data_IF_675147429619
#
_entry.id   IF_675147429619
#
_cell.length_a   1.000
_cell.length_b   1.000
_cell.length_c   1.000
_cell.angle_alpha   90.00
_cell.angle_beta   90.00
_cell.angle_gamma   90.00
#
_symmetry.space_group_name_H-M   'P 1'
#
loop_
_entity.id
_entity.type
_entity.pdbx_description
1 polymer ?
#
# COMPACT_ATOMS: atom_id res chain seq x y z
N UNK A 1 5.61 3.67 10.01
CA UNK A 1 4.45 4.40 10.30
C UNK A 1 4.08 4.31 11.65
N UNK A 2 4.33 3.23 12.55
CA UNK A 2 4.09 2.84 14.04
C UNK A 2 4.46 4.32 14.64
N UNK A 3 6.21 4.90 14.30
CA UNK A 3 6.41 6.04 14.45
C UNK A 3 5.52 7.32 14.68
N UNK A 4 5.24 6.95 13.45
CA UNK A 4 3.66 8.20 13.24
C UNK A 4 2.48 7.96 14.09
N UNK A 5 1.90 6.83 14.69
CA UNK A 5 1.33 6.56 16.03
C UNK A 5 0.04 5.82 14.90
N UNK A 6 0.55 5.24 13.96
CA UNK A 6 -0.52 4.31 13.07
C UNK A 6 -0.42 2.90 13.79
N UNK A 7 -2.08 2.59 13.80
CA UNK A 7 -2.34 1.28 14.04
C UNK A 7 -2.73 0.57 13.27
N UNK A 8 -3.07 -1.00 13.18
CA UNK A 8 -4.01 -1.83 12.51
C UNK A 8 -4.69 -1.23 11.92
N UNK A 9 -5.87 -0.50 12.69
CA UNK A 9 -7.21 -0.41 11.88
C UNK A 9 -6.82 0.89 11.22
N UNK A 10 -6.17 1.71 11.51
CA UNK A 10 -5.44 2.91 10.84
C UNK A 10 -4.94 2.49 9.10
N UNK A 11 -4.41 1.20 9.29
CA UNK A 11 -3.62 0.48 8.28
C UNK A 11 -5.18 0.05 7.39
N UNK A 12 -5.90 -0.52 7.75
CA UNK A 12 -7.01 -1.42 7.40
C UNK A 12 -8.07 -0.25 6.37
N UNK A 13 -8.15 0.96 7.24
CA UNK A 13 -8.75 1.82 6.42
C UNK A 13 -8.45 2.66 5.28
N UNK A 14 -6.90 2.82 5.28
CA UNK A 14 -6.47 2.91 4.32
C UNK A 14 -6.28 2.46 3.34
N UNK A 15 -6.87 0.88 3.46
CA UNK A 15 -6.37 -0.18 2.16
C UNK A 15 -7.54 -0.22 2.47
N UNK A 16 -8.87 -0.09 2.54
CA UNK A 16 -9.83 0.00 2.22
C UNK A 16 -10.05 1.34 1.42
N UNK A 17 -9.46 2.38 1.47
CA UNK A 17 -9.93 3.65 0.82
C UNK A 17 -9.01 3.81 -0.68
N UNK A 18 -8.39 2.32 -1.16
CA UNK A 18 -7.46 2.53 -2.36
C UNK A 18 -8.35 2.28 -3.05
N UNK A 19 -8.32 3.39 -4.37
CA UNK A 19 -8.56 3.47 -5.64
C UNK A 19 -7.55 3.22 -6.63
N UNK A 20 -8.21 3.85 -8.12
CA UNK A 20 -7.54 3.13 -9.55
C UNK A 20 -6.45 4.63 -9.38
N UNK A 21 -6.80 6.10 -8.84
CA UNK A 21 -5.89 7.04 -8.89
C UNK A 21 -4.34 6.75 -7.50
N UNK A 22 -4.51 5.93 -6.69
CA UNK A 22 -3.69 5.64 -6.45
C UNK A 22 -2.54 4.66 -6.58
N UNK A 23 -2.82 3.99 -7.97
CA UNK A 23 -2.46 2.57 -8.58
C UNK A 23 -1.19 3.54 -9.15
N UNK A 24 0.16 3.06 -8.62
CA UNK A 24 1.60 3.58 -9.61
C UNK A 24 2.06 2.09 -10.29
N UNK A 25 1.80 1.05 -9.87
CA UNK A 25 2.46 -0.38 -10.83
C UNK A 25 1.73 -1.59 -10.15
N UNK A 26 2.33 -2.25 -11.65
CA UNK A 26 1.25 -3.87 -11.60
C UNK A 26 0.47 -4.00 -12.50
N UNK A 27 -0.35 -5.38 -12.84
CA UNK A 27 -0.04 -6.85 -11.89
C UNK A 27 1.29 -6.66 -12.25
N UNK A 28 2.12 -7.55 -11.37
CA UNK A 28 3.49 -8.35 -11.68
C UNK A 28 3.79 -9.35 -10.44
N UNK A 29 4.45 -10.21 -11.26
CA UNK A 29 4.65 -11.48 -10.82
C UNK A 29 5.46 -11.47 -9.21
N UNK A 30 5.19 -11.98 -8.57
CA UNK A 30 6.24 -12.13 -7.44
C UNK A 30 7.24 -12.77 -7.65
N UNK A 31 8.16 -12.04 -6.92
CA UNK A 31 9.28 -12.75 -7.20
C UNK A 31 9.28 -13.85 -6.57
N UNK A 32 9.05 -14.40 -5.50
CA UNK A 32 8.47 -15.79 -4.89
C UNK A 32 7.58 -16.31 -5.84
N UNK A 33 7.92 -17.51 -6.70
CA UNK A 33 7.44 -18.42 -7.64
C UNK A 33 6.56 -19.09 -7.06
N UNK A 34 6.55 -19.37 -5.80
CA UNK A 34 5.70 -20.35 -4.82
C UNK A 34 4.36 -19.70 -4.52
N UNK A 35 4.28 -18.60 -4.72
CA UNK A 35 3.11 -17.80 -4.10
C UNK A 35 2.14 -17.27 -5.56
N UNK A 36 0.92 -17.43 -5.34
CA UNK A 36 0.05 -17.49 -6.01
C UNK A 36 -0.26 -15.54 -6.13
N UNK A 37 -0.90 -15.16 -7.23
CA UNK A 37 -1.59 -13.69 -7.10
C UNK A 37 -0.39 -12.60 -7.64
N UNK A 38 -1.33 -11.51 -7.91
CA UNK A 38 -0.18 -10.91 -9.08
C UNK A 38 0.09 -9.15 -7.59
N UNK A 39 1.11 -8.50 -7.86
CA UNK A 39 1.29 -7.73 -6.84
C UNK A 39 1.00 -6.59 -7.52
N UNK A 40 0.24 -5.45 -6.70
CA UNK A 40 0.12 -4.53 -6.77
C UNK A 40 0.50 -3.28 -6.05
N UNK A 41 0.90 -2.08 -6.68
CA UNK A 41 1.50 -0.76 -5.77
C UNK A 41 0.69 0.26 -6.00
N UNK A 42 0.40 0.80 -4.77
CA UNK A 42 -0.08 2.17 -4.89
C UNK A 42 0.83 3.15 -4.03
N UNK A 43 0.57 4.37 -4.30
CA UNK A 43 0.96 5.66 -3.26
C UNK A 43 -0.02 5.88 -3.18
N UNK A 44 -0.38 6.41 -1.79
CA UNK A 44 -1.70 7.22 -1.11
C UNK A 44 -0.88 8.44 -0.23
N UNK A 45 -1.50 9.66 -0.73
CA UNK A 45 -1.34 10.68 0.28
C UNK A 45 -2.26 10.79 1.44
N UNK A 46 -1.72 10.93 2.56
CA UNK A 46 -2.57 11.42 4.16
C UNK A 46 -1.88 12.51 4.25
N UNK A 47 -3.10 13.14 4.65
CA UNK A 47 -2.89 15.05 4.95
C UNK A 47 -3.14 14.51 6.66
N UNK A 48 -1.89 14.73 7.58
CA UNK A 48 -1.98 14.95 8.68
C UNK A 48 -2.26 16.23 8.91
N UNK A 49 -2.18 17.73 8.42
CA UNK A 49 -2.78 18.79 8.86
C UNK A 49 -2.82 19.40 7.61
N UNK A 50 -2.70 20.84 7.58
CA UNK A 50 -2.88 21.84 6.43
C UNK A 50 -1.38 21.85 5.50
N UNK A 51 -0.74 21.59 6.10
CA UNK A 51 0.72 21.78 5.55
C UNK A 51 1.78 20.31 5.33
N UNK A 52 1.30 19.34 6.00
CA UNK A 52 1.63 17.86 6.24
C UNK A 52 1.07 16.89 5.40
N UNK A 53 1.61 16.15 4.02
CA UNK A 53 1.37 15.09 3.74
C UNK A 53 2.34 14.48 3.95
N UNK A 54 2.30 12.87 3.96
CA UNK A 54 2.87 12.21 4.58
C UNK A 54 2.48 11.12 2.85
N UNK A 55 3.42 10.78 2.16
CA UNK A 55 3.25 9.76 0.69
C UNK A 55 3.27 8.86 1.32
N UNK A 56 2.45 7.49 1.39
CA UNK A 56 2.52 6.18 1.71
C UNK A 56 2.70 5.09 0.32
N UNK A 57 3.44 4.42 0.31
CA UNK A 57 3.82 3.46 -0.71
C UNK A 57 3.39 2.03 0.22
N UNK A 58 2.12 1.59 -0.61
CA UNK A 58 1.57 0.39 -0.48
C UNK A 58 1.86 -0.59 -1.46
N UNK A 59 1.92 -2.05 -1.22
CA UNK A 59 2.21 -3.38 -1.94
C UNK A 59 1.27 -4.23 -1.50
N UNK A 60 0.49 -4.62 -2.35
CA UNK A 60 -0.32 -5.92 -2.26
C UNK A 60 -0.47 -7.02 -3.23
N UNK A 61 -0.49 -7.93 -2.17
CA UNK A 61 -0.71 -9.30 -3.41
C UNK A 61 -2.10 -9.80 -3.42
N UNK A 62 -2.34 -10.05 -4.55
CA UNK A 62 -3.95 -9.96 -4.92
C UNK A 62 -3.75 -11.78 -5.21
N UNK A 63 -4.54 -12.26 -5.03
CA UNK A 63 -5.09 -13.70 -5.15
C UNK A 63 -6.14 -13.98 -5.22
N UNK A 64 -7.57 -13.32 -5.86
CA UNK A 64 -8.95 -13.54 -5.66
C UNK A 64 -9.73 -14.89 -6.12
N UNK A 65 -10.34 -15.63 -6.13
CA UNK A 65 -10.92 -15.35 -4.68
C UNK A 65 -10.37 -15.69 -2.94
N UNK A 66 -8.84 -15.34 -2.94
CA UNK A 66 -8.93 -16.64 -1.77
C UNK A 66 -8.23 -15.37 -0.66
N UNK A 67 -7.40 -14.35 -1.11
CA UNK A 67 -6.67 -13.83 -0.35
C UNK A 67 -6.04 -12.36 -1.17
N UNK A 68 -6.11 -11.74 0.22
CA UNK A 68 -5.69 -9.94 0.02
C UNK A 68 -4.81 -9.94 1.14
N UNK A 69 -3.07 -9.65 0.64
CA UNK A 69 -2.56 -9.23 1.64
C UNK A 69 -1.09 -8.32 1.31
N UNK A 70 -1.14 -7.28 2.51
CA UNK A 70 -0.11 -6.44 2.59
C UNK A 70 0.97 -7.06 2.61
N UNK A 71 1.64 -6.42 1.87
CA UNK A 71 3.49 -6.90 2.02
C UNK A 71 4.14 -6.23 2.03
N UNK A 72 4.15 -4.35 1.86
CA UNK A 72 4.51 -3.42 2.43
C UNK A 72 3.85 -2.31 2.82
N UNK A 73 4.37 -1.77 3.87
CA UNK A 73 3.53 -0.18 4.13
C UNK A 73 3.94 0.67 4.68
N UNK A 74 5.03 1.86 4.10
CA UNK A 74 5.95 2.57 4.59
C UNK A 74 5.37 3.77 4.18
N UNK A 75 6.26 4.85 4.47
CA UNK A 75 6.44 5.96 3.96
C UNK A 75 7.42 5.98 2.70
N UNK A 76 6.76 7.00 1.38
CA UNK A 76 7.31 6.96 0.40
C UNK A 76 8.36 7.08 0.39
N UNK A 77 10.04 6.62 0.02
CA UNK A 77 11.17 7.52 0.02
C UNK A 77 10.82 8.11 -1.14
N UNK A 78 10.47 9.72 -1.48
CA UNK A 78 10.69 10.39 -2.95
C UNK A 78 12.51 9.98 -3.25
N UNK A 79 11.36 9.28 -4.27
CA UNK A 79 12.44 9.76 -5.49
C UNK A 79 12.64 10.96 -6.14
N UNK A 80 13.95 11.41 -5.40
CA UNK A 80 14.61 12.72 -5.83
C UNK A 80 14.63 12.69 -7.64
#
# INVERSE_FOLDING_TARGET
>A
MQEYGFQIQDIEDILLDLNKEHHIGGPENDHNKTLKGNIWKFRYGLELDKDDIINIYIKIRYNPPEELVCISFHEDELFE
#
